data_IF_274420123349
#
_entry.id   IF_274420123349
#
_cell.length_a   1.000
_cell.length_b   1.000
_cell.length_c   1.000
_cell.angle_alpha   90.00
_cell.angle_beta   90.00
_cell.angle_gamma   90.00
#
_symmetry.space_group_name_H-M   'P 1'
#
loop_
_entity.id
_entity.type
_entity.pdbx_description
1 polymer ?
#
# COMPACT_ATOMS: atom_id res chain seq x y z
N UNK A 1 -0.77 54.18 17.02
CA UNK A 1 -1.08 52.48 17.80
C UNK A 1 -1.66 51.75 16.69
N UNK A 2 -0.78 51.84 15.38
CA UNK A 2 -1.24 51.45 14.46
C UNK A 2 -0.50 50.61 13.68
N UNK A 3 1.23 50.90 14.08
CA UNK A 3 1.96 49.77 13.59
C UNK A 3 2.28 48.12 14.30
N UNK A 4 2.13 48.27 15.36
CA UNK A 4 2.21 46.61 16.53
C UNK A 4 1.15 45.62 15.77
N UNK A 5 0.03 46.38 15.48
CA UNK A 5 -0.80 45.27 14.77
C UNK A 5 -0.68 44.87 13.50
N UNK A 6 0.21 45.17 12.27
CA UNK A 6 1.13 44.72 11.23
C UNK A 6 1.86 43.50 11.05
N UNK A 7 2.49 43.45 12.90
CA UNK A 7 3.51 42.89 12.97
C UNK A 7 3.24 41.53 13.80
N UNK A 8 2.26 41.31 13.91
CA UNK A 8 1.72 40.65 14.59
C UNK A 8 1.15 39.55 13.85
N UNK A 9 0.34 40.17 12.73
CA UNK A 9 -0.36 39.09 11.58
C UNK A 9 0.89 38.62 10.68
N UNK A 10 2.12 39.07 10.33
CA UNK A 10 2.99 38.16 9.60
C UNK A 10 3.52 37.27 10.37
N UNK A 11 4.18 36.70 11.45
CA UNK A 11 4.27 36.02 12.09
C UNK A 11 3.49 34.42 12.25
N UNK A 12 1.55 34.51 12.05
CA UNK A 12 0.66 33.45 12.01
C UNK A 12 0.90 32.94 10.41
N UNK A 13 1.15 33.94 9.72
CA UNK A 13 0.77 33.33 8.27
C UNK A 13 2.01 32.19 8.12
N UNK A 14 3.67 32.43 8.66
CA UNK A 14 4.72 31.40 8.29
C UNK A 14 4.52 30.10 8.98
N UNK A 15 3.44 30.10 9.66
CA UNK A 15 3.90 28.68 10.85
C UNK A 15 2.55 27.59 10.21
N UNK A 16 1.75 28.04 8.81
CA UNK A 16 1.23 26.89 8.61
C UNK A 16 1.69 26.64 6.76
N UNK A 17 3.17 26.66 6.52
CA UNK A 17 3.55 26.24 4.91
C UNK A 17 4.06 24.86 5.35
N UNK A 18 4.57 24.31 6.45
CA UNK A 18 5.71 22.91 7.00
C UNK A 18 4.70 21.81 7.15
N UNK A 19 3.04 21.78 6.67
CA UNK A 19 2.68 20.44 6.86
C UNK A 19 2.19 19.45 5.45
N UNK A 20 2.78 19.93 4.00
CA UNK A 20 1.74 19.47 3.15
C UNK A 20 3.28 19.31 2.24
N UNK A 21 4.32 18.78 2.45
CA UNK A 21 5.20 18.02 1.55
C UNK A 21 4.40 16.39 1.19
N UNK A 22 3.71 16.00 0.24
CA UNK A 22 3.50 14.16 0.35
C UNK A 22 4.60 13.64 0.85
N UNK A 23 5.19 12.49 1.69
CA UNK A 23 5.89 11.84 1.56
C UNK A 23 6.86 11.30 0.36
N UNK A 24 8.02 11.62 -0.16
CA UNK A 24 8.82 11.38 -1.16
C UNK A 24 8.10 9.88 -1.06
N UNK A 25 7.78 9.49 -2.94
CA UNK A 25 7.32 8.16 -3.45
C UNK A 25 8.25 7.21 -3.14
N UNK A 26 8.25 6.38 -2.79
CA UNK A 26 9.28 5.36 -2.59
C UNK A 26 10.12 4.66 -4.19
N UNK A 27 11.28 4.60 -3.93
CA UNK A 27 12.22 4.91 -5.80
C UNK A 27 11.88 3.15 -5.36
N UNK A 28 11.27 3.21 -6.99
CA UNK A 28 11.55 1.58 -7.42
C UNK A 28 12.72 0.78 -7.11
N UNK A 29 13.85 1.00 -6.51
CA UNK A 29 14.83 0.22 -6.15
C UNK A 29 14.42 0.13 -4.48
N UNK A 30 13.37 0.60 -4.02
CA UNK A 30 13.00 0.12 -2.38
C UNK A 30 12.09 -1.09 -2.39
N UNK A 31 11.47 -1.37 -3.03
CA UNK A 31 10.34 -2.21 -3.05
C UNK A 31 11.28 -3.64 -2.85
N UNK A 32 12.43 -4.07 -3.46
CA UNK A 32 12.55 -5.37 -3.14
C UNK A 32 13.40 -5.43 -1.72
N UNK A 33 13.76 -4.09 -1.24
CA UNK A 33 14.12 -4.11 0.09
C UNK A 33 13.48 -4.03 1.38
N UNK A 34 12.34 -3.23 0.95
CA UNK A 34 10.59 -3.07 1.66
C UNK A 34 10.52 -4.73 1.82
N UNK A 35 9.84 -5.88 0.49
CA UNK A 35 9.89 -7.26 0.70
C UNK A 35 10.71 -7.82 1.65
N UNK A 36 12.07 -7.70 1.46
CA UNK A 36 13.17 -8.13 2.36
C UNK A 36 12.73 -7.74 3.71
N UNK A 37 12.54 -6.38 4.25
CA UNK A 37 12.58 -6.35 5.53
C UNK A 37 11.30 -6.68 6.26
N UNK A 38 9.99 -6.75 5.37
CA UNK A 38 8.95 -7.42 6.11
C UNK A 38 9.00 -8.84 6.04
N UNK A 39 9.67 -9.61 4.98
CA UNK A 39 9.73 -10.60 5.22
C UNK A 39 10.62 -11.40 6.61
N UNK A 40 11.18 -10.60 6.49
CA UNK A 40 12.66 -11.04 7.73
C UNK A 40 12.00 -10.57 9.59
N UNK A 41 10.85 -9.68 9.18
CA UNK A 41 10.01 -8.63 10.74
C UNK A 41 8.74 -10.32 11.18
N UNK A 42 8.35 -10.41 9.57
CA UNK A 42 7.36 -11.76 10.04
C UNK A 42 7.50 -13.16 10.01
N UNK A 43 9.01 -13.64 10.06
CA UNK A 43 9.70 -14.66 9.90
C UNK A 43 9.67 -15.76 8.32
N UNK A 44 8.93 -14.75 7.34
CA UNK A 44 8.81 -15.84 6.32
C UNK A 44 9.96 -15.61 5.30
N UNK A 45 10.22 -17.15 4.88
CA UNK A 45 10.84 -17.49 4.06
C UNK A 45 11.26 -16.56 2.37
N UNK A 46 12.42 -15.93 2.09
CA UNK A 46 11.99 -14.97 1.10
C UNK A 46 11.45 -15.23 -0.06
N UNK A 47 11.61 -16.52 -0.46
CA UNK A 47 10.95 -17.19 -1.63
C UNK A 47 9.45 -18.15 -1.39
N UNK A 48 8.74 -17.37 -0.64
CA UNK A 48 7.70 -17.45 0.32
C UNK A 48 6.72 -15.95 -0.08
N UNK A 49 7.67 -15.32 0.05
CA UNK A 49 7.71 -13.81 -0.03
C UNK A 49 7.67 -13.56 -1.13
N UNK A 50 7.95 -13.31 -1.84
CA UNK A 50 8.26 -13.13 -3.62
C UNK A 50 6.68 -13.67 -3.87
N UNK A 51 6.55 -15.11 -3.39
CA UNK A 51 5.27 -15.91 -4.02
C UNK A 51 4.16 -15.25 -3.71
N UNK A 52 3.87 -14.94 -2.73
CA UNK A 52 2.76 -14.53 -1.91
C UNK A 52 2.35 -12.72 -2.40
N UNK A 53 3.40 -11.71 -2.90
CA UNK A 53 3.37 -10.82 -3.53
C UNK A 53 2.72 -11.05 -5.27
N UNK A 54 3.60 -11.91 -5.91
CA UNK A 54 3.25 -12.20 -6.92
C UNK A 54 2.10 -13.36 -7.32
N UNK A 55 1.04 -12.85 -6.18
CA UNK A 55 -0.30 -13.96 -5.98
C UNK A 55 -0.37 -15.66 -5.87
N UNK A 56 0.88 -16.00 -5.85
CA UNK A 56 1.25 -17.45 -5.52
C UNK A 56 1.12 -17.69 -4.33
N UNK A 57 0.26 -19.23 -4.14
CA UNK A 57 1.00 -19.46 -2.71
C UNK A 57 0.28 -18.53 -1.48
N UNK A 58 -0.93 -17.61 -1.88
CA UNK A 58 -2.15 -16.73 -1.64
C UNK A 58 -2.92 -17.96 -0.78
N UNK A 59 -3.01 -19.24 -0.95
CA UNK A 59 -3.98 -20.15 0.17
C UNK A 59 -3.36 -19.99 1.56
N UNK A 60 -2.29 -19.58 1.60
CA UNK A 60 -1.32 -19.50 3.47
C UNK A 60 -1.96 -18.75 3.81
N UNK A 61 -2.92 -18.80 5.08
CA UNK A 61 -3.58 -17.58 6.03
C UNK A 61 -2.93 -17.46 7.17
N UNK A 62 -1.79 -18.03 7.34
CA UNK A 62 -1.07 -17.55 8.80
C UNK A 62 -1.06 -15.90 8.91
N UNK A 63 -0.82 -15.95 10.44
CA UNK A 63 -1.03 -14.57 10.66
C UNK A 63 0.03 -13.93 10.23
N UNK A 64 1.41 -14.53 10.32
CA UNK A 64 2.74 -13.78 9.81
C UNK A 64 2.52 -13.25 8.28
N UNK A 65 2.08 -13.80 7.11
CA UNK A 65 1.77 -14.24 6.05
C UNK A 65 1.15 -12.84 6.08
N UNK A 66 -0.24 -13.11 6.83
CA UNK A 66 -1.20 -11.86 6.52
C UNK A 66 -0.29 -10.03 7.05
N UNK A 67 0.05 -10.15 7.63
CA UNK A 67 1.06 -8.73 8.73
C UNK A 67 2.35 -8.70 7.51
N UNK A 68 2.47 -9.53 6.77
CA UNK A 68 3.77 -8.83 6.01
C UNK A 68 3.55 -8.30 4.96
N UNK A 69 2.29 -8.88 4.24
CA UNK A 69 1.38 -8.01 3.40
C UNK A 69 0.82 -6.50 3.73
N UNK A 70 0.70 -6.30 5.06
CA UNK A 70 0.23 -5.15 5.94
C UNK A 70 1.85 -4.26 5.69
N UNK A 71 2.56 -5.12 5.97
CA UNK A 71 4.10 -4.55 6.22
C UNK A 71 4.44 -3.83 4.68
N UNK A 72 4.52 -4.88 3.94
CA UNK A 72 5.02 -4.23 2.69
C UNK A 72 4.43 -3.12 2.16
N UNK A 73 2.89 -3.14 2.17
CA UNK A 73 2.06 -2.28 1.75
C UNK A 73 2.30 -0.86 2.70
N UNK A 74 2.71 -0.93 4.03
CA UNK A 74 2.74 0.17 4.75
C UNK A 74 3.89 0.79 4.22
N UNK A 75 5.11 0.44 3.52
CA UNK A 75 6.56 0.58 3.66
C UNK A 75 6.41 1.03 2.47
N UNK A 76 5.57 0.67 1.05
CA UNK A 76 6.09 1.01 -0.22
C UNK A 76 5.05 2.10 -0.88
N UNK A 77 3.71 1.98 0.58
CA UNK A 77 2.36 2.58 -0.48
C UNK A 77 1.99 1.59 -1.66
N UNK A 78 2.69 0.19 -1.52
CA UNK A 78 2.63 -0.09 -2.80
C UNK A 78 0.80 -0.83 -3.16
N UNK A 79 -0.16 -0.24 -2.45
CA UNK A 79 -1.85 -0.31 -2.85
C UNK A 79 -1.74 0.33 -4.18
N UNK A 80 -1.20 1.70 -3.49
CA UNK A 80 -1.53 2.80 -4.63
C UNK A 80 -0.71 2.55 -5.86
N UNK A 81 0.17 2.05 -5.73
CA UNK A 81 1.15 1.40 -7.37
C UNK A 81 -0.03 0.32 -8.04
N UNK A 82 -0.43 -0.54 -7.59
CA UNK A 82 -1.46 -1.31 -7.73
C UNK A 82 -2.58 -1.24 -7.95
N UNK A 83 -3.03 -0.14 -7.29
CA UNK A 83 -4.34 0.50 -7.35
C UNK A 83 -4.05 1.27 -9.01
N UNK A 84 -3.16 2.06 -9.03
CA UNK A 84 -2.44 2.52 -10.44
C UNK A 84 -2.69 1.71 -11.44
N UNK A 85 -1.96 0.69 -11.78
CA UNK A 85 -2.48 -0.74 -12.46
C UNK A 85 -3.59 -1.16 -12.99
N UNK A 86 -4.71 -0.58 -11.67
CA UNK A 86 -5.52 -1.69 -11.88
C UNK A 86 -7.17 -0.23 -11.70
N UNK A 87 -6.91 0.76 -11.73
CA UNK A 87 -7.50 1.95 -12.00
C UNK A 87 -8.63 1.72 -13.45
N UNK A 88 -7.97 1.05 -14.30
CA UNK A 88 -8.34 0.61 -15.59
C UNK A 88 -9.83 -0.57 -14.94
N UNK A 89 -9.73 -1.16 -13.67
CA UNK A 89 -10.55 -2.10 -14.01
C UNK A 89 -11.58 -1.97 -12.47
N UNK A 90 -12.62 -1.56 -13.02
CA UNK A 90 -13.71 -1.30 -12.16
C UNK A 90 -13.44 -2.15 -10.56
N UNK A 91 -12.81 -2.92 -9.92
CA UNK A 91 -12.76 -3.48 -8.69
C UNK A 91 -12.78 -2.90 -7.44
N UNK A 92 -13.82 -3.24 -6.48
CA UNK A 92 -13.77 -2.76 -5.09
C UNK A 92 -12.94 -3.03 -4.07
N UNK A 93 -11.68 -3.86 -4.63
CA UNK A 93 -11.02 -3.89 -3.74
C UNK A 93 -10.42 -3.31 -2.92
N UNK A 94 -10.42 -2.01 -3.05
CA UNK A 94 -10.54 -1.00 -1.76
C UNK A 94 -11.42 -0.46 -0.47
N UNK A 95 -12.48 -1.04 -1.26
CA UNK A 95 -13.61 -0.48 -0.36
C UNK A 95 -13.49 -2.01 0.78
N UNK A 96 -12.66 -3.00 0.29
CA UNK A 96 -12.40 -3.84 1.92
C UNK A 96 -12.30 -3.27 3.20
N UNK A 97 -12.62 -3.65 4.09
CA UNK A 97 -11.96 -2.94 5.66
C UNK A 97 -12.61 -3.92 6.40
N UNK A 98 -11.10 -4.29 7.58
CA UNK A 98 -11.35 -5.25 8.34
C UNK A 98 -10.89 -4.88 9.75
N UNK A 99 -11.48 -5.11 11.11
CA UNK A 99 -10.91 -4.55 12.05
C UNK A 99 -8.84 -4.82 12.45
N UNK A 100 -8.40 -5.99 11.79
CA UNK A 100 -7.32 -6.35 11.94
C UNK A 100 -6.48 -5.95 10.13
N UNK A 101 -5.70 -4.66 10.53
CA UNK A 101 -4.94 -4.20 9.45
C UNK A 101 -4.40 -5.18 8.22
N UNK A 102 -3.51 -6.59 9.55
CA UNK A 102 -3.17 -7.37 8.11
C UNK A 102 -4.06 -8.55 7.38
N UNK A 103 -5.39 -8.60 8.47
CA UNK A 103 -6.45 -8.93 7.24
C UNK A 103 -7.23 -8.46 6.29
N UNK A 104 -6.81 -6.92 6.82
CA UNK A 104 -7.42 -6.34 5.39
C UNK A 104 -6.87 -5.80 4.50
N UNK A 105 -4.93 -6.07 4.89
CA UNK A 105 -4.23 -6.05 3.49
C UNK A 105 -4.39 -7.07 2.24
N UNK A 106 -4.46 -8.13 3.81
CA UNK A 106 -4.20 -9.58 2.77
C UNK A 106 -5.25 -9.97 1.86
N UNK A 107 -6.79 -9.36 2.28
CA UNK A 107 -7.97 -9.70 1.72
C UNK A 107 -7.84 -8.16 0.32
N UNK A 108 -7.20 -7.47 0.43
CA UNK A 108 -6.89 -6.19 -0.68
C UNK A 108 -6.22 -7.06 -1.39
N UNK A 109 -4.78 -7.60 -1.31
CA UNK A 109 -4.03 -8.16 -2.13
C UNK A 109 -4.84 -9.65 -3.34
N UNK A 110 -5.53 -10.12 -2.28
CA UNK A 110 -6.23 -10.96 -3.11
C UNK A 110 -7.14 -10.72 -4.22
N UNK A 111 -8.17 -9.49 -3.81
CA UNK A 111 -8.63 -9.24 -4.38
C UNK A 111 -8.29 -8.75 -5.91
N UNK A 112 -6.85 -7.99 -5.39
CA UNK A 112 -6.41 -7.05 -6.85
C UNK A 112 -6.00 -8.31 -7.96
N UNK A 113 -5.19 -9.77 -7.17
CA UNK A 113 -4.82 -10.79 -8.03
C UNK A 113 -5.93 -11.51 -8.71
N UNK A 114 -7.19 -11.79 -8.23
CA UNK A 114 -8.31 -12.24 -8.64
C UNK A 114 -8.57 -11.44 -9.61
N UNK A 115 -9.10 -10.00 -9.81
CA UNK A 115 -9.36 -8.91 -10.31
C UNK A 115 -8.18 -9.22 -11.11
N UNK A 116 -6.96 -8.75 -11.26
CA UNK A 116 -5.57 -9.20 -12.79
C UNK A 116 -5.65 -10.73 -13.36
N UNK A 117 -6.13 -11.50 -12.57
CA UNK A 117 -6.13 -12.93 -13.36
C UNK A 117 -7.32 -12.94 -14.50
N UNK A 118 -8.92 -12.41 -13.66
CA UNK A 118 -9.95 -12.24 -14.48
C UNK A 118 -9.86 -11.31 -16.06
N UNK A 119 -8.48 -10.54 -15.70
CA UNK A 119 -8.64 -9.72 -16.77
C UNK A 119 -7.48 -10.18 -17.77
N UNK A 120 -6.96 -11.54 -17.49
CA UNK A 120 -5.61 -11.83 -18.29
C UNK A 120 -6.44 -13.23 -19.08
N UNK A 121 -7.30 -13.85 -18.46
CA UNK A 121 -8.57 -14.50 -19.39
C UNK A 121 -9.63 -13.66 -20.54
N UNK A 122 -9.27 -13.84 -21.48
CA UNK A 122 -10.08 -12.67 -22.08
C UNK A 122 -11.83 -13.73 -22.30
N UNK A 123 -12.75 -12.97 -22.17
CA UNK A 123 -14.35 -12.90 -22.38
C UNK A 123 -14.32 -14.15 -23.77
N UNK A 124 -14.12 -14.74 -23.44
CA UNK A 124 -14.30 -16.02 -24.86
C UNK A 124 -14.36 -17.19 -24.40
N UNK A 125 -14.82 -17.41 -23.33
CA UNK A 125 -15.06 -18.71 -22.50
C UNK A 125 -16.23 -18.28 -21.03
N UNK A 126 -17.33 -17.34 -21.46
CA UNK A 126 -18.20 -17.46 -20.71
C UNK A 126 -19.36 -17.98 -21.95
#
# INVERSE_FOLDING_TARGET
>A
MNVLLISISLIVIFALATSMTPPPLPNPTDEPKAAIDCAKEHKIPMKEAAGILMGRNIKRKTQNVKCFVHCYFKKFKAMDKEKEKLDKVKNNCDSIKNNDKCVESFQKLKCFHKSAHKKLIPLSLQ
#
